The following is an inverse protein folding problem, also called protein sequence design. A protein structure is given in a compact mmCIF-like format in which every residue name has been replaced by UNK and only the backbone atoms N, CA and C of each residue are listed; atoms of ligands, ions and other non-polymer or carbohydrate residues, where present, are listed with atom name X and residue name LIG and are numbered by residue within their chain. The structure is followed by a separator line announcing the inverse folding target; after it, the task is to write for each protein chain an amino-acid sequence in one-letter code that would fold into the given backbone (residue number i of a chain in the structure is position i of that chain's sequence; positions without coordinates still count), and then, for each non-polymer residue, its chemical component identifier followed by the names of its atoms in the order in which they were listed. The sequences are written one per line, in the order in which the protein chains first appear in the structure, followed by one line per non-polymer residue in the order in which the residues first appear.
data_IF_599885187997
#
_entry.id   IF_599885187997
#
_cell.length_a   1.000
_cell.length_b   1.000
_cell.length_c   1.000
_cell.angle_alpha   90.00
_cell.angle_beta   90.00
_cell.angle_gamma   90.00
#
_symmetry.space_group_name_H-M   'P 1'
#
loop_
_entity.id
_entity.type
_entity.pdbx_description
1 polymer ?
#
# COMPACT_ATOMS: atom_id res chain seq x y z
N UNK A 1 -47.21 32.74 1.21
CA UNK A 1 -45.66 31.99 1.91
C UNK A 1 -45.01 31.42 0.86
N UNK A 2 -44.23 32.03 0.55
CA UNK A 2 -42.74 31.84 -0.79
C UNK A 2 -42.05 30.99 -0.01
N UNK A 3 -41.75 29.45 -0.48
CA UNK A 3 -40.96 28.34 -0.39
C UNK A 3 -39.17 28.66 -1.49
N UNK A 4 -38.68 29.74 -1.49
CA UNK A 4 -37.78 29.95 -2.26
C UNK A 4 -36.89 29.28 -1.91
N UNK A 5 -35.95 28.83 -3.55
CA UNK A 5 -35.02 27.85 -3.74
C UNK A 5 -33.64 27.00 -2.46
N UNK A 6 -33.18 26.41 -2.09
CA UNK A 6 -31.76 25.81 -1.85
C UNK A 6 -31.62 24.55 -2.01
N UNK A 7 -31.35 23.81 -3.38
CA UNK A 7 -30.29 23.05 -3.56
C UNK A 7 -28.53 23.57 -3.43
N UNK A 8 -27.99 23.02 -2.60
CA UNK A 8 -26.82 23.36 -2.89
C UNK A 8 -25.87 22.97 -4.05
N UNK A 9 -26.03 23.80 -5.21
CA UNK A 9 -25.16 24.00 -6.20
C UNK A 9 -23.81 23.97 -5.96
N UNK A 10 -22.95 23.42 -5.57
CA UNK A 10 -21.80 23.43 -5.77
C UNK A 10 -20.98 23.40 -7.01
N UNK A 11 -21.10 24.81 -6.81
CA UNK A 11 -20.46 25.29 -8.32
C UNK A 11 -18.68 24.53 -8.62
N UNK A 12 -18.85 23.67 -9.92
CA UNK A 12 -17.82 23.91 -10.42
C UNK A 12 -16.88 25.00 -10.51
N UNK A 13 -15.54 26.05 -10.18
CA UNK A 13 -14.61 26.21 -10.69
C UNK A 13 -13.37 25.84 -10.06
N UNK A 14 -12.61 25.38 -11.22
CA UNK A 14 -10.76 25.27 -11.29
C UNK A 14 -10.73 24.11 -12.21
N UNK A 15 -11.21 24.77 -13.49
CA UNK A 15 -10.62 24.26 -14.98
C UNK A 15 -8.96 24.75 -14.76
N UNK A 16 -8.28 24.37 -13.96
CA UNK A 16 -6.86 24.11 -14.66
C UNK A 16 -6.55 22.83 -14.98
N UNK A 17 -6.49 22.60 -16.63
CA UNK A 17 -5.92 21.44 -16.49
C UNK A 17 -4.51 21.23 -16.14
N UNK A 18 -4.82 20.96 -14.76
CA UNK A 18 -3.30 20.30 -13.67
C UNK A 18 -3.04 19.03 -14.65
N UNK A 19 -2.47 18.23 -15.37
CA UNK A 19 -1.40 17.28 -15.70
C UNK A 19 -1.67 16.55 -14.35
N UNK A 20 -2.72 15.38 -13.80
CA UNK A 20 -2.06 15.33 -12.43
C UNK A 20 -1.20 13.69 -12.61
N UNK A 21 -0.06 13.95 -11.92
CA UNK A 21 0.94 13.06 -11.38
C UNK A 21 0.80 11.46 -12.04
N UNK A 22 1.01 10.97 -12.82
CA UNK A 22 0.50 9.63 -13.31
C UNK A 22 1.65 8.35 -12.42
N UNK A 23 1.03 7.48 -12.23
CA UNK A 23 2.28 6.25 -11.67
C UNK A 23 1.86 5.17 -12.22
N UNK A 24 3.01 4.35 -12.71
CA UNK A 24 2.31 3.44 -13.89
C UNK A 24 3.30 2.44 -13.09
N UNK A 25 3.24 0.75 -12.87
CA UNK A 25 3.80 0.00 -11.97
C UNK A 25 3.83 -0.92 -13.30
N UNK A 26 5.35 -1.07 -13.39
CA UNK A 26 5.95 -2.19 -14.49
C UNK A 26 5.88 -3.40 -14.29
N UNK A 27 6.21 -3.93 -13.21
CA UNK A 27 6.53 -5.64 -13.08
C UNK A 27 6.22 -5.20 -11.19
N UNK A 28 5.52 -6.26 -10.29
CA UNK A 28 5.87 -6.57 -9.09
C UNK A 28 6.26 -8.01 -8.96
N UNK A 29 6.99 -7.79 -7.97
CA UNK A 29 7.87 -9.49 -7.55
C UNK A 29 8.00 -9.68 -6.76
N UNK A 30 8.51 -10.47 -6.09
CA UNK A 30 9.07 -11.24 -4.82
C UNK A 30 10.46 -11.13 -5.14
N UNK A 31 11.16 -10.68 -4.84
CA UNK A 31 13.17 -10.59 -4.80
C UNK A 31 13.42 -11.81 -3.75
N UNK A 32 12.63 -11.60 -2.76
CA UNK A 32 13.43 -12.97 -1.50
C UNK A 32 12.16 -13.28 -0.92
N UNK A 33 12.05 -14.39 -0.38
CA UNK A 33 11.52 -14.77 0.68
C UNK A 33 11.70 -16.26 1.70
N UNK A 34 12.20 -15.91 2.55
CA UNK A 34 12.54 -16.84 3.76
C UNK A 34 11.05 -17.63 4.66
N UNK A 35 11.14 -18.59 5.06
CA UNK A 35 10.47 -19.14 6.26
C UNK A 35 11.04 -19.88 6.65
N UNK A 36 10.66 -20.32 7.86
CA UNK A 36 11.51 -20.93 9.10
C UNK A 36 10.54 -21.66 9.81
N UNK A 37 10.65 -22.90 10.34
CA UNK A 37 9.73 -23.22 11.34
C UNK A 37 10.65 -24.64 12.15
N UNK A 38 11.27 -23.68 13.24
CA UNK A 38 12.44 -24.15 13.97
C UNK A 38 11.27 -25.20 14.67
N UNK A 39 11.97 -26.26 15.67
CA UNK A 39 11.35 -27.41 15.72
C UNK A 39 10.06 -28.16 15.42
N UNK A 40 9.98 -27.91 14.25
CA UNK A 40 8.80 -28.49 13.38
C UNK A 40 8.97 -30.51 13.22
N UNK A 41 7.77 -31.12 12.98
CA UNK A 41 6.83 -31.14 13.65
C UNK A 41 6.03 -30.10 14.94
N UNK A 42 6.71 -31.08 15.86
CA UNK A 42 6.57 -30.30 17.32
C UNK A 42 5.71 -28.71 17.36
N UNK A 43 6.23 -28.04 16.40
CA UNK A 43 6.12 -26.47 16.61
C UNK A 43 4.24 -26.62 16.40
N UNK A 44 4.12 -27.44 15.52
CA UNK A 44 2.22 -27.25 15.32
C UNK A 44 1.71 -28.11 16.15
N UNK A 45 1.43 -28.39 17.24
CA UNK A 45 0.99 -29.32 18.12
C UNK A 45 0.44 -27.83 18.42
N UNK A 46 -1.08 -28.46 19.16
CA UNK A 46 -1.91 -27.34 20.04
C UNK A 46 -0.98 -26.59 21.21
N UNK A 47 -1.21 -25.33 21.53
CA UNK A 47 -0.81 -24.17 22.51
C UNK A 47 -1.39 -23.81 23.04
N UNK A 48 -1.19 -23.55 24.77
CA UNK A 48 -2.42 -23.27 25.41
C UNK A 48 -2.20 -21.57 25.37
N UNK A 49 -1.36 -21.32 25.24
CA UNK A 49 -0.93 -19.91 24.55
C UNK A 49 -0.42 -19.60 23.24
N UNK A 50 -1.54 -18.18 22.91
CA UNK A 50 -1.17 -17.39 21.52
C UNK A 50 0.08 -16.96 21.28
N UNK A 51 1.05 -17.30 19.83
CA UNK A 51 2.23 -16.87 19.81
C UNK A 51 2.81 -15.72 19.80
N UNK A 52 3.56 -14.78 20.32
CA UNK A 52 3.95 -13.63 19.74
C UNK A 52 4.59 -13.41 18.45
N UNK A 53 3.72 -12.51 17.81
CA UNK A 53 4.22 -12.22 16.44
C UNK A 53 4.86 -10.57 16.67
N UNK A 54 5.95 -10.61 15.61
CA UNK A 54 6.64 -9.40 15.40
C UNK A 54 6.53 -9.44 14.17
N UNK A 55 6.32 -8.34 13.86
CA UNK A 55 6.54 -7.63 12.53
C UNK A 55 7.22 -6.43 12.40
N UNK A 56 7.98 -6.61 11.05
CA UNK A 56 9.23 -5.07 11.13
C UNK A 56 8.69 -4.72 9.55
N UNK A 57 9.09 -3.76 9.13
CA UNK A 57 8.74 -3.27 7.58
C UNK A 57 9.49 -2.23 7.19
N UNK A 58 10.02 -2.24 6.06
CA UNK A 58 10.88 -0.96 5.77
C UNK A 58 10.66 -1.11 3.90
N UNK A 59 10.62 0.26 3.66
CA UNK A 59 10.66 0.72 2.04
C UNK A 59 12.09 1.57 1.82
N UNK A 60 12.31 1.03 0.76
CA UNK A 60 13.77 1.63 0.03
C UNK A 60 13.34 1.79 -1.62
N UNK A 61 13.17 3.14 -1.99
CA UNK A 61 13.24 3.14 -2.78
C UNK A 61 14.55 3.63 -4.37
N UNK A 62 15.05 2.74 -5.02
CA UNK A 62 16.39 2.94 -5.75
C UNK A 62 15.82 3.14 -7.22
N UNK A 63 16.81 4.48 -7.26
CA UNK A 63 16.41 5.14 -8.80
C UNK A 63 17.28 4.62 -9.85
N UNK A 64 16.46 3.54 -10.86
CA UNK A 64 16.93 3.43 -11.79
C UNK A 64 16.93 3.93 -13.57
N UNK A 65 16.20 4.86 -13.48
CA UNK A 65 16.32 6.33 -14.58
C UNK A 65 15.60 7.31 -13.95
N UNK A 66 15.12 8.27 -14.47
CA UNK A 66 14.95 9.74 -14.64
C UNK A 66 13.35 9.60 -14.16
N UNK A 67 12.19 8.15 -14.39
CA UNK A 67 11.15 8.18 -14.12
C UNK A 67 10.88 6.56 -13.84
N UNK A 68 12.20 5.78 -13.45
CA UNK A 68 11.79 4.94 -12.81
C UNK A 68 12.54 4.17 -11.46
N UNK A 69 11.82 3.66 -10.84
CA UNK A 69 12.21 3.07 -9.26
C UNK A 69 11.64 2.02 -9.51
N UNK A 70 12.79 1.01 -9.05
CA UNK A 70 12.51 -0.24 -8.03
C UNK A 70 12.64 0.06 -6.58
N UNK A 71 11.37 -0.74 -6.18
CA UNK A 71 10.74 -0.07 -4.93
C UNK A 71 10.95 -1.16 -4.31
N UNK A 72 11.68 -1.67 -2.98
CA UNK A 72 11.69 -2.89 -2.36
C UNK A 72 10.92 -2.60 -1.08
N UNK A 73 10.78 -3.34 -0.64
CA UNK A 73 9.57 -3.68 0.66
C UNK A 73 10.02 -4.81 1.35
N UNK A 74 10.20 -4.75 2.62
CA UNK A 74 11.21 -6.06 3.54
C UNK A 74 10.60 -6.42 5.06
#
# INVERSE_FOLDING_TARGET
MASKDDAPTGAASGNGDATQPSLNVLAQYVKDLSFESPGAPNSLRGRDKAPGIAINVNVNANPLSDKQFDVNLT
#
